data_IF_022177491799
#
_entry.id   IF_022177491799
#
_cell.length_a   1.000
_cell.length_b   1.000
_cell.length_c   1.000
_cell.angle_alpha   90.00
_cell.angle_beta   90.00
_cell.angle_gamma   90.00
#
_symmetry.space_group_name_H-M   'P 1'
#
loop_
_entity.id
_entity.type
_entity.pdbx_description
1 polymer ?
#
# COMPACT_ATOMS: atom_id res chain seq x y z
N UNK A 1 5.47 7.99 -20.92
CA UNK A 1 4.93 8.63 -19.87
C UNK A 1 5.12 7.28 -18.78
N UNK A 2 5.97 8.10 -17.61
CA UNK A 2 6.37 7.33 -16.79
C UNK A 2 5.84 7.01 -15.69
N UNK A 3 4.36 6.78 -15.98
CA UNK A 3 3.78 6.23 -14.69
C UNK A 3 4.33 4.41 -13.87
N UNK A 4 4.96 3.91 -14.52
CA UNK A 4 5.79 2.67 -13.87
C UNK A 4 7.16 3.12 -12.96
N UNK A 5 7.40 4.52 -13.39
CA UNK A 5 9.12 4.24 -12.93
C UNK A 5 9.24 4.67 -10.92
N UNK A 6 7.46 4.91 -10.53
CA UNK A 6 7.67 5.10 -9.24
C UNK A 6 6.36 4.23 -8.71
N UNK A 7 6.36 2.99 -9.33
CA UNK A 7 5.63 1.82 -8.58
C UNK A 7 5.20 1.69 -7.15
N UNK A 8 5.96 1.55 -6.49
CA UNK A 8 6.42 1.46 -5.05
C UNK A 8 5.97 2.66 -4.29
N UNK A 9 5.88 3.76 -4.92
CA UNK A 9 5.19 4.90 -4.19
C UNK A 9 3.62 4.75 -4.33
N UNK A 10 3.05 4.60 -5.54
CA UNK A 10 1.62 4.19 -6.01
C UNK A 10 1.25 3.03 -5.34
N UNK A 11 2.09 2.01 -4.84
CA UNK A 11 1.84 0.92 -3.89
C UNK A 11 1.53 1.40 -2.88
N UNK A 12 2.66 2.18 -2.44
CA UNK A 12 2.09 3.31 -0.69
C UNK A 12 0.85 3.81 -0.52
N UNK A 13 0.63 4.50 -1.70
CA UNK A 13 -0.81 5.08 -1.62
C UNK A 13 -1.95 4.14 -1.57
N UNK A 14 -1.70 3.20 -2.35
CA UNK A 14 -2.75 1.80 -1.97
C UNK A 14 -2.92 1.42 -0.77
N UNK A 15 -1.72 1.30 -0.07
CA UNK A 15 -1.53 0.49 1.11
C UNK A 15 -2.16 2.14 2.87
N UNK A 16 -2.09 3.11 2.25
CA UNK A 16 -2.54 4.63 2.69
C UNK A 16 -3.87 4.71 2.54
N UNK A 17 -4.45 3.81 1.68
CA UNK A 17 -5.95 3.90 1.40
C UNK A 17 -6.83 3.06 2.28
N UNK A 18 -5.95 2.04 1.81
CA UNK A 18 -6.34 0.75 2.87
C UNK A 18 -6.81 1.02 4.19
N UNK A 19 -5.07 1.71 5.01
CA UNK A 19 -5.49 1.96 6.53
C UNK A 19 -6.48 2.96 6.42
N UNK A 20 -6.79 4.25 6.13
CA UNK A 20 -7.62 5.10 6.05
C UNK A 20 -8.62 4.37 6.53
N UNK A 21 -9.11 3.53 5.44
CA UNK A 21 -10.61 2.45 5.12
C UNK A 21 -10.53 2.23 6.67
N UNK A 22 -9.52 1.10 7.24
CA UNK A 22 -9.77 0.73 8.32
C UNK A 22 -9.91 1.78 9.70
N UNK A 23 -9.68 3.04 9.36
CA UNK A 23 -10.09 3.85 10.50
C UNK A 23 -11.57 4.67 10.31
N UNK A 24 -11.84 4.96 8.73
CA UNK A 24 -12.53 5.63 8.92
C UNK A 24 -13.86 4.57 9.16
N UNK A 25 -13.96 3.80 8.60
CA UNK A 25 -14.78 2.49 8.96
C UNK A 25 -14.36 1.09 9.76
N UNK A 26 -14.65 1.71 10.68
CA UNK A 26 -13.88 0.32 11.51
C UNK A 26 -15.10 -1.51 11.57
N UNK A 27 -15.67 -1.39 11.23
CA UNK A 27 -16.44 -1.92 10.81
C UNK A 27 -16.31 -3.00 9.75
N UNK A 28 -15.15 -2.80 9.10
CA UNK A 28 -14.25 -3.20 7.70
C UNK A 28 -12.95 -4.09 8.09
N UNK A 29 -13.82 -5.20 8.45
CA UNK A 29 -12.32 -6.12 8.88
C UNK A 29 -11.74 -6.45 7.84
N UNK A 30 -10.74 -6.01 7.45
CA UNK A 30 -9.13 -6.04 6.46
C UNK A 30 -8.48 -6.72 7.04
N UNK A 31 -8.39 -8.29 6.52
CA UNK A 31 -7.28 -9.14 7.23
C UNK A 31 -5.82 -8.50 7.09
N UNK A 32 -4.80 -8.80 8.17
CA UNK A 32 -3.83 -7.96 8.80
C UNK A 32 -2.58 -8.38 7.85
N UNK A 33 -3.04 -9.75 7.39
CA UNK A 33 -2.06 -10.29 6.41
C UNK A 33 -1.73 -9.51 5.06
N UNK A 34 -3.12 -9.10 4.73
CA UNK A 34 -3.43 -8.48 3.35
C UNK A 34 -2.55 -7.26 3.54
N UNK A 35 -2.76 -6.05 4.82
CA UNK A 35 -2.12 -5.07 4.81
C UNK A 35 -0.26 -5.40 4.74
N UNK A 36 -0.07 -6.53 5.77
CA UNK A 36 1.27 -6.45 5.84
C UNK A 36 2.02 -6.67 4.44
N UNK A 37 1.47 -7.84 3.54
CA UNK A 37 2.12 -7.90 1.97
C UNK A 37 2.46 -6.76 1.38
N UNK A 38 0.98 -5.99 0.83
CA UNK A 38 1.18 -4.80 0.75
C UNK A 38 2.01 -3.70 1.15
N UNK A 39 2.01 -3.61 1.98
CA UNK A 39 3.20 -2.84 2.93
C UNK A 39 4.82 -3.44 2.56
N UNK A 40 5.04 -5.10 3.07
CA UNK A 40 5.94 -5.08 2.40
C UNK A 40 6.77 -4.95 0.96
N UNK A 41 5.80 -5.35 -0.15
CA UNK A 41 5.71 -4.78 -1.53
C UNK A 41 6.13 -3.82 -1.86
N UNK A 42 5.19 -2.52 -1.00
CA UNK A 42 5.50 -1.62 -1.14
C UNK A 42 6.91 -0.71 -1.02
N UNK A 43 7.36 -1.11 0.48
CA UNK A 43 8.71 -0.57 0.70
C UNK A 43 9.57 -1.19 0.19
N UNK A 44 9.85 -2.87 -0.58
CA UNK A 44 10.91 -3.64 -1.10
C UNK A 44 10.50 -1.83 -2.75
N UNK A 45 9.50 -2.19 -3.12
CA UNK A 45 9.70 -1.37 -4.73
C UNK A 45 10.06 0.14 -3.91
N UNK A 46 9.74 1.05 -3.25
CA UNK A 46 10.43 1.95 -2.85
C UNK A 46 12.04 1.91 -2.11
N UNK A 47 12.28 0.96 -1.99
CA UNK A 47 13.92 0.84 -1.78
C UNK A 47 14.58 0.59 -2.76
N UNK A 48 14.22 0.11 -3.68
CA UNK A 48 14.26 0.01 -5.21
C UNK A 48 15.09 1.06 -6.01
N UNK A 49 13.79 2.21 -5.30
CA UNK A 49 14.07 3.08 -6.16
C UNK A 49 13.02 3.45 -7.68
N UNK A 50 11.79 1.98 -7.31
CA UNK A 50 11.33 1.90 -8.30
C UNK A 50 9.69 2.32 -8.18
#
# INVERSE_FOLDING_TARGET
MPFTKNIGFILLAVYLIIVALTILAPGVAIPSTITAVVALVAAIFILIGR
#
